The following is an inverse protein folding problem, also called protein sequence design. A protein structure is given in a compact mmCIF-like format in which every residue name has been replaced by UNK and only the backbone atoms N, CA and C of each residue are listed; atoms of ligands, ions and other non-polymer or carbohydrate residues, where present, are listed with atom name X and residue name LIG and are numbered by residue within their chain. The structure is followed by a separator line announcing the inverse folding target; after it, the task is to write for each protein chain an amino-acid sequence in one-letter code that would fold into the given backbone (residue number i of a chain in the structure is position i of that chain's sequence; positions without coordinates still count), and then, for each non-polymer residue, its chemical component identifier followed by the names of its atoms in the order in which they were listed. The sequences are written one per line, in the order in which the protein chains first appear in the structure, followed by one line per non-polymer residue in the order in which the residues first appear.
data_IF_495222301559
#
_entry.id   IF_495222301559
#
_cell.length_a   1.000
_cell.length_b   1.000
_cell.length_c   1.000
_cell.angle_alpha   90.00
_cell.angle_beta   90.00
_cell.angle_gamma   90.00
#
_symmetry.space_group_name_H-M   'P 1'
#
loop_
_entity.id
_entity.type
_entity.pdbx_description
1 polymer ?
#
# COMPACT_ATOMS: atom_id res chain seq x y z
N UNK A 1 -11.84 -1.52 8.70
CA UNK A 1 -10.55 -1.65 7.85
C UNK A 1 -10.05 -0.89 7.11
N UNK A 2 -8.72 -0.46 7.47
CA UNK A 2 -8.16 0.53 6.33
C UNK A 2 -7.62 -0.05 5.00
N UNK A 3 -7.98 0.30 4.32
CA UNK A 3 -7.25 -0.29 2.71
C UNK A 3 -6.56 0.89 2.14
N UNK A 4 -5.53 0.95 1.42
CA UNK A 4 -4.78 1.93 0.67
C UNK A 4 -4.73 0.94 -1.02
N UNK A 5 -4.62 2.08 -2.09
CA UNK A 5 -4.28 1.16 -3.57
C UNK A 5 -3.31 1.79 -3.99
N UNK A 6 -1.96 0.99 -4.04
CA UNK A 6 -0.77 1.35 -4.45
C UNK A 6 -0.67 1.07 -6.08
N UNK A 7 -0.45 1.97 -6.88
CA UNK A 7 -0.08 1.69 -8.62
C UNK A 7 1.05 2.11 -9.07
N UNK A 8 1.56 1.51 -9.50
CA UNK A 8 3.22 1.68 -10.21
C UNK A 8 3.17 2.08 -11.41
N UNK A 9 2.34 2.06 -12.37
CA UNK A 9 2.44 2.68 -13.39
C UNK A 9 1.70 1.42 -14.26
N UNK A 10 1.75 1.02 -14.19
CA UNK A 10 1.27 -1.10 -14.99
C UNK A 10 0.02 -1.50 -14.17
N UNK A 11 -0.10 -1.65 -12.84
CA UNK A 11 -1.43 -1.91 -11.94
C UNK A 11 -1.47 -1.57 -11.28
N UNK A 12 -2.42 -1.86 -10.22
CA UNK A 12 -2.85 -1.30 -9.01
C UNK A 12 -3.16 -2.75 -7.85
N UNK A 13 -2.53 -2.75 -6.75
CA UNK A 13 -2.65 -3.59 -5.76
C UNK A 13 -3.73 -3.32 -4.53
N UNK A 14 -4.29 -3.60 -3.56
CA UNK A 14 -4.77 -3.57 -2.32
C UNK A 14 -3.35 -3.77 -1.27
N UNK A 15 -3.52 -2.34 -0.16
CA UNK A 15 -2.95 -2.60 0.71
C UNK A 15 -3.95 -2.82 1.65
N UNK A 16 -4.23 -3.70 2.54
CA UNK A 16 -5.07 -3.87 3.75
C UNK A 16 -4.33 -3.67 5.29
N UNK A 17 -5.33 -3.15 6.25
CA UNK A 17 -4.65 -3.28 7.41
C UNK A 17 -5.80 -3.75 8.56
N UNK A 18 -6.15 -4.80 8.72
CA UNK A 18 -7.22 -4.85 9.67
C UNK A 18 -6.88 -4.75 10.86
N UNK A 19 -7.91 -4.14 11.63
CA UNK A 19 -8.03 -3.75 13.03
C UNK A 19 -7.12 -2.31 13.00
N UNK A 20 -6.62 -1.14 11.66
CA UNK A 20 -5.95 -0.18 11.39
C UNK A 20 -6.89 0.90 11.83
N UNK A 21 -6.80 2.18 12.00
CA UNK A 21 -7.60 3.11 11.31
C UNK A 21 -6.78 4.21 11.09
N UNK A 22 -5.40 3.82 11.37
CA UNK A 22 -4.55 5.06 10.71
C UNK A 22 -3.34 4.20 10.15
N UNK A 23 -2.43 4.76 9.60
CA UNK A 23 -1.01 4.28 9.05
C UNK A 23 -0.13 5.67 9.19
N UNK A 24 1.22 5.67 10.31
CA UNK A 24 1.95 6.75 10.19
C UNK A 24 2.89 6.84 8.68
N UNK A 25 2.47 7.78 8.09
CA UNK A 25 3.29 9.09 7.57
C UNK A 25 2.30 8.23 5.85
N UNK A 26 1.70 7.46 6.14
CA UNK A 26 1.14 7.16 4.90
C UNK A 26 -0.39 7.70 4.52
N UNK A 27 -0.41 8.51 3.32
CA UNK A 27 -1.08 9.54 2.80
C UNK A 27 -1.48 9.06 0.90
N UNK A 28 -2.97 9.52 1.05
CA UNK A 28 -2.97 9.32 -0.47
C UNK A 28 -1.83 10.52 -1.29
N UNK A 29 -1.14 10.06 -2.42
CA UNK A 29 -0.42 10.40 -2.79
C UNK A 29 1.31 10.27 -2.53
N UNK A 30 1.47 9.45 -1.63
CA UNK A 30 2.93 9.33 -1.40
C UNK A 30 3.37 8.10 -2.16
N UNK A 31 4.40 7.97 -2.37
CA UNK A 31 5.33 6.93 -3.08
C UNK A 31 5.78 6.73 -1.83
N UNK A 32 5.91 4.98 -2.57
CA UNK A 32 6.20 3.95 -1.30
C UNK A 32 6.24 2.85 -1.59
N UNK A 33 7.79 2.11 -0.88
CA UNK A 33 7.73 0.90 -1.74
C UNK A 33 7.05 -0.21 -0.71
N UNK A 34 6.43 -0.84 -1.07
CA UNK A 34 5.81 -2.12 -0.29
C UNK A 34 6.32 -3.38 -0.48
N UNK A 35 6.48 -4.48 0.98
CA UNK A 35 6.93 -5.36 0.59
C UNK A 35 5.89 -6.54 1.78
N UNK A 36 5.60 -7.78 0.88
CA UNK A 36 4.75 -8.76 1.50
C UNK A 36 4.68 -10.06 0.50
N UNK A 37 3.49 -10.87 1.20
CA UNK A 37 3.18 -11.65 0.19
C UNK A 37 1.53 -11.42 -0.43
N UNK A 38 1.98 -11.02 -1.88
CA UNK A 38 0.66 -10.88 -2.39
C UNK A 38 -0.17 -12.08 -3.08
N UNK A 39 -1.75 -11.89 -2.40
CA UNK A 39 -2.78 -13.01 -2.80
C UNK A 39 -3.64 -12.40 -3.38
N UNK A 40 -4.49 -13.06 -3.94
CA UNK A 40 -6.10 -12.92 -4.30
C UNK A 40 -7.15 -13.08 -3.62
N UNK A 41 -7.73 -12.01 -2.73
CA UNK A 41 -8.84 -11.68 -2.08
C UNK A 41 -10.17 -11.72 -3.12
N UNK A 42 -11.05 -13.05 -3.54
CA UNK A 42 -11.86 -12.66 -4.50
C UNK A 42 -10.77 -12.31 -5.89
N UNK A 43 -11.44 -11.42 -6.37
CA UNK A 43 -11.05 -11.10 -7.39
C UNK A 43 -10.07 -9.68 -7.53
N UNK A 44 -9.37 -9.27 -6.50
CA UNK A 44 -8.39 -8.42 -5.93
C UNK A 44 -7.06 -8.88 -5.62
N UNK A 45 -5.96 -8.43 -5.94
CA UNK A 45 -4.57 -8.36 -5.78
C UNK A 45 -4.54 -7.90 -4.58
N UNK A 46 -3.59 -8.40 -3.59
CA UNK A 46 -3.79 -7.67 -2.36
C UNK A 46 -2.56 -8.85 -1.20
N UNK A 47 -2.19 -7.65 -0.32
CA UNK A 47 -1.23 -7.55 0.18
C UNK A 47 -1.82 -7.02 1.75
N UNK A 48 -2.11 -8.19 2.75
CA UNK A 48 -1.88 -7.71 4.11
C UNK A 48 -0.93 -7.69 5.11
N UNK A 49 -1.24 -6.38 5.83
CA UNK A 49 -0.39 -6.23 6.90
C UNK A 49 1.30 -5.87 6.15
N UNK A 50 1.58 -5.35 4.98
CA UNK A 50 2.57 -5.15 4.59
C UNK A 50 3.63 -4.37 5.73
N UNK A 51 5.07 -4.71 5.22
CA UNK A 51 5.89 -3.64 5.58
C UNK A 51 5.69 -2.42 4.47
N UNK A 52 6.50 -1.04 4.76
CA UNK A 52 6.27 -0.25 4.00
C UNK A 52 7.54 0.79 4.43
N UNK A 53 7.94 1.61 3.26
CA UNK A 53 8.52 2.47 3.51
C UNK A 53 8.32 3.96 2.50
N UNK A 54 8.53 5.40 3.35
CA UNK A 54 7.64 6.25 2.39
C UNK A 54 9.59 6.48 1.22
N UNK A 55 9.35 6.92 0.02
CA UNK A 55 10.16 7.21 -0.86
C UNK A 55 10.28 8.54 -0.91
N UNK A 56 10.57 9.53 0.12
CA UNK A 56 11.04 10.63 -0.02
C UNK A 56 11.36 10.89 -1.87
N UNK A 57 10.00 12.13 -2.51
CA UNK A 57 10.92 12.59 -3.49
C UNK A 57 11.62 13.69 -3.15
N UNK A 58 12.83 13.39 -4.07
CA UNK A 58 14.07 14.28 -4.05
C UNK A 58 13.62 15.56 -4.71
N UNK A 59 13.01 16.79 -4.16
CA UNK A 59 12.46 18.03 -4.47
C UNK A 59 13.91 18.36 -6.01
N UNK A 60 13.59 18.44 -6.75
CA UNK A 60 13.77 18.95 -8.08
C UNK A 60 13.54 20.49 -8.15
#
# INVERSE_FOLDING_TARGET
MLVGTLYDGTASIELRWPGRVSIPGLKVGEHIEVEGTAGMQGDVLTIINPLYRIIASENM
#
